data_IF_638041646479
#
_entry.id   IF_638041646479
#
_cell.length_a   1.000
_cell.length_b   1.000
_cell.length_c   1.000
_cell.angle_alpha   90.00
_cell.angle_beta   90.00
_cell.angle_gamma   90.00
#
_symmetry.space_group_name_H-M   'P 1'
#
loop_
_entity.id
_entity.type
_entity.pdbx_description
1 polymer ?
#
# COMPACT_ATOMS: atom_id res chain seq x y z
N UNK A 1 15.01 27.04 3.96
CA UNK A 1 13.46 27.07 3.87
C UNK A 1 13.27 26.02 3.21
N UNK A 2 12.53 25.10 3.64
CA UNK A 2 11.72 24.14 3.21
C UNK A 2 10.21 24.73 2.49
N UNK A 3 10.13 25.24 1.26
CA UNK A 3 8.57 25.29 0.86
C UNK A 3 7.52 24.82 1.62
N UNK A 4 6.61 25.13 1.65
CA UNK A 4 4.82 24.37 1.93
C UNK A 4 4.57 23.96 0.47
N UNK A 5 5.00 22.57 0.84
CA UNK A 5 4.84 21.65 -0.78
C UNK A 5 3.01 21.61 -1.34
N UNK A 6 2.22 21.89 -0.34
CA UNK A 6 1.15 21.70 -0.40
C UNK A 6 0.00 23.04 0.45
N UNK A 7 -0.04 24.16 0.36
CA UNK A 7 -0.65 24.97 0.83
C UNK A 7 -2.23 24.99 0.52
N UNK A 8 -3.14 24.85 1.24
CA UNK A 8 -5.01 24.52 0.80
C UNK A 8 -5.21 25.79 0.52
N UNK A 9 -5.47 26.16 -0.29
CA UNK A 9 -6.31 27.62 -0.65
C UNK A 9 -8.24 27.29 -1.24
N UNK A 10 -8.97 27.47 0.07
CA UNK A 10 -9.89 27.34 -0.34
C UNK A 10 -10.36 29.22 -0.68
N UNK A 11 -10.62 29.08 -2.34
CA UNK A 11 -11.05 30.43 -2.51
C UNK A 11 -12.87 30.32 -1.89
N UNK A 12 -13.18 31.73 -1.68
CA UNK A 12 -14.14 31.75 -0.89
C UNK A 12 -14.28 33.29 -2.11
N UNK A 13 -14.39 33.67 -3.31
CA UNK A 13 -14.89 34.17 -3.97
C UNK A 13 -16.42 34.85 -4.06
N UNK A 14 -16.48 35.70 -2.69
CA UNK A 14 -17.37 36.55 -2.62
C UNK A 14 -17.84 36.99 -4.21
N UNK A 15 -18.70 36.63 -4.59
CA UNK A 15 -19.56 38.11 -6.05
C UNK A 15 -19.69 39.06 -5.36
N UNK A 16 -19.15 40.27 -4.93
CA UNK A 16 -19.57 41.39 -5.05
C UNK A 16 -20.68 41.78 -6.57
N UNK A 17 -21.60 42.06 -5.86
CA UNK A 17 -22.59 43.11 -6.74
C UNK A 17 -23.24 44.02 -6.36
N UNK A 18 -22.43 45.42 -6.27
CA UNK A 18 -23.43 46.59 -6.09
C UNK A 18 -24.42 46.57 -6.85
N UNK A 19 -25.79 46.92 -5.88
CA UNK A 19 -26.18 48.16 -6.10
C UNK A 19 -27.88 48.37 -6.72
N UNK A 20 -28.63 49.12 -5.85
CA UNK A 20 -29.95 49.77 -6.05
C UNK A 20 -30.90 49.06 -6.64
N UNK A 21 -32.18 48.65 -5.57
CA UNK A 21 -33.43 48.49 -6.17
C UNK A 21 -34.56 48.24 -5.10
N UNK A 22 -35.14 49.80 -4.58
CA UNK A 22 -36.48 49.83 -3.75
C UNK A 22 -37.44 48.67 -3.59
N UNK A 23 -37.98 48.24 -2.67
CA UNK A 23 -39.80 47.79 -2.36
C UNK A 23 -39.71 46.47 -1.31
N UNK A 24 -40.43 47.54 0.02
CA UNK A 24 -41.73 46.57 0.74
C UNK A 24 -41.44 45.14 1.13
N UNK A 25 -41.58 45.32 1.99
CA UNK A 25 -41.93 43.63 2.87
C UNK A 25 -43.63 44.32 3.39
N UNK A 26 -44.66 43.18 3.44
CA UNK A 26 -44.52 41.93 3.92
C UNK A 26 -44.86 40.48 3.38
N UNK A 27 -44.71 39.67 3.68
CA UNK A 27 -45.73 38.71 4.66
C UNK A 27 -45.17 37.28 4.37
N UNK A 28 -45.63 36.54 5.72
CA UNK A 28 -45.00 35.13 6.41
C UNK A 28 -45.52 34.15 5.00
N UNK A 29 -44.51 33.04 4.88
CA UNK A 29 -45.17 31.65 4.28
C UNK A 29 -43.71 31.18 3.05
N UNK A 30 -42.56 30.82 3.69
CA UNK A 30 -41.80 30.28 3.30
C UNK A 30 -40.63 30.18 3.97
N UNK A 31 -40.82 29.71 5.18
CA UNK A 31 -39.65 28.53 6.12
C UNK A 31 -39.31 27.54 5.25
N UNK A 32 -39.71 26.76 4.53
CA UNK A 32 -39.46 25.57 3.82
C UNK A 32 -38.29 25.71 2.68
N UNK A 33 -37.92 26.79 2.23
CA UNK A 33 -37.11 27.10 0.64
C UNK A 33 -35.89 27.56 1.42
N UNK A 34 -35.29 27.42 2.70
CA UNK A 34 -34.19 28.10 3.37
C UNK A 34 -33.23 26.33 3.65
N UNK A 35 -33.86 25.37 2.89
CA UNK A 35 -33.11 24.37 3.43
C UNK A 35 -32.22 23.39 1.82
N UNK A 36 -32.42 24.45 1.20
CA UNK A 36 -32.17 23.85 -0.39
C UNK A 36 -30.64 24.36 -1.28
N UNK A 37 -30.36 26.15 0.00
CA UNK A 37 -29.57 26.83 -0.83
C UNK A 37 -28.36 26.40 -0.65
N UNK A 38 -27.15 25.44 -0.43
CA UNK A 38 -25.81 25.65 0.03
C UNK A 38 -25.60 23.92 -0.82
N UNK A 39 -25.27 23.66 -1.94
CA UNK A 39 -25.24 22.97 -3.15
C UNK A 39 -24.04 23.56 -3.86
N UNK A 40 -23.45 24.77 -3.30
CA UNK A 40 -22.44 25.35 -4.61
C UNK A 40 -21.08 24.59 -4.83
N UNK A 41 -20.97 24.20 -5.74
CA UNK A 41 -20.02 23.69 -6.36
C UNK A 41 -18.50 25.06 -5.73
N UNK A 42 -17.88 23.93 -4.95
CA UNK A 42 -16.32 24.77 -4.31
C UNK A 42 -15.07 24.58 -5.23
N UNK A 43 -14.47 25.75 -5.51
CA UNK A 43 -12.93 25.05 -5.90
C UNK A 43 -12.13 24.96 -4.98
N UNK A 44 -11.53 24.08 -4.73
CA UNK A 44 -10.44 24.19 -3.99
C UNK A 44 -9.15 23.57 -4.71
N UNK A 45 -8.36 24.34 -3.91
CA UNK A 45 -7.07 24.45 -4.42
C UNK A 45 -5.77 23.33 -3.55
N UNK A 46 -5.14 22.23 -4.01
CA UNK A 46 -4.52 21.31 -2.91
C UNK A 46 -3.82 20.69 -3.83
N UNK A 47 -2.06 21.26 -3.72
CA UNK A 47 -0.93 20.52 -4.19
C UNK A 47 -0.38 21.32 -5.33
N UNK A 48 -0.90 22.65 -5.71
CA UNK A 48 -0.89 23.15 -7.15
C UNK A 48 -2.08 22.63 -8.22
N UNK A 49 -2.95 22.04 -7.92
CA UNK A 49 -4.11 21.41 -8.80
C UNK A 49 -5.84 21.89 -8.04
N UNK A 50 -6.88 22.17 -8.60
CA UNK A 50 -7.66 22.99 -8.44
C UNK A 50 -8.55 21.98 -8.81
N UNK A 51 -9.45 21.74 -7.86
CA UNK A 51 -10.89 20.86 -8.04
C UNK A 51 -12.20 21.34 -7.75
N UNK A 52 -13.34 20.99 -8.85
CA UNK A 52 -14.53 21.11 -8.46
C UNK A 52 -14.95 20.36 -7.39
N UNK A 53 -15.53 20.63 -6.25
CA UNK A 53 -15.90 19.88 -4.85
C UNK A 53 -17.26 19.85 -4.79
N UNK A 54 -17.69 19.17 -3.64
CA UNK A 54 -18.79 19.71 -3.12
C UNK A 54 -18.77 20.13 -2.01
N UNK A 55 -18.96 20.72 -0.67
CA UNK A 55 -18.29 21.24 0.65
C UNK A 55 -17.91 19.86 1.34
N UNK A 56 -18.59 19.06 1.36
CA UNK A 56 -18.30 17.68 2.19
C UNK A 56 -16.74 16.93 1.37
N UNK A 57 -16.33 17.00 0.38
CA UNK A 57 -15.17 16.50 -1.06
C UNK A 57 -14.38 17.32 -0.29
N UNK A 58 -14.71 18.95 -0.35
CA UNK A 58 -13.35 19.76 -0.05
C UNK A 58 -12.64 19.69 1.19
N UNK A 59 -13.66 19.41 2.28
CA UNK A 59 -13.13 18.81 3.51
C UNK A 59 -12.55 17.40 3.75
N UNK A 60 -13.00 16.61 3.01
CA UNK A 60 -12.54 14.99 3.03
C UNK A 60 -11.22 15.16 1.90
N UNK A 61 -11.13 15.76 1.49
CA UNK A 61 -9.71 16.68 0.38
C UNK A 61 -8.83 16.98 0.97
N UNK A 62 -9.21 18.17 1.70
CA UNK A 62 -8.41 18.90 3.05
C UNK A 62 -7.32 17.92 3.52
N UNK A 63 -8.52 17.28 4.11
CA UNK A 63 -8.01 16.60 5.46
C UNK A 63 -7.07 15.04 4.54
N UNK A 64 -7.35 14.72 3.54
CA UNK A 64 -6.77 13.90 3.46
C UNK A 64 -5.38 14.08 2.79
N UNK A 65 -5.04 15.02 1.95
CA UNK A 65 -4.19 15.57 1.75
C UNK A 65 -2.87 16.30 3.17
N UNK A 66 -3.61 17.05 4.09
CA UNK A 66 -3.04 16.89 5.33
C UNK A 66 -2.09 15.61 5.53
N UNK A 67 -3.12 14.46 6.00
CA UNK A 67 -2.73 13.09 6.29
C UNK A 67 -1.39 12.68 5.20
N UNK A 68 -1.78 13.03 4.37
CA UNK A 68 -0.49 12.27 3.44
C UNK A 68 0.66 12.94 3.17
N UNK A 69 1.00 14.40 3.44
CA UNK A 69 1.87 15.34 3.76
C UNK A 69 2.72 15.26 5.00
N UNK A 70 1.67 15.00 6.46
CA UNK A 70 2.35 14.64 7.17
C UNK A 70 3.51 12.89 7.23
N UNK A 71 2.57 12.47 7.09
CA UNK A 71 3.13 10.65 6.71
C UNK A 71 4.16 10.88 5.46
N UNK A 72 4.15 11.50 4.56
CA UNK A 72 5.30 11.60 3.75
C UNK A 72 6.32 11.83 4.22
N UNK A 73 6.36 13.24 4.94
CA UNK A 73 7.41 14.14 5.52
C UNK A 73 7.92 12.97 6.59
N UNK A 74 7.14 12.99 7.36
CA UNK A 74 7.88 11.47 8.14
C UNK A 74 8.99 10.48 7.41
N UNK A 75 8.12 9.65 6.44
CA UNK A 75 9.12 8.36 5.81
C UNK A 75 10.28 9.81 5.22
N UNK A 76 10.06 10.17 4.72
CA UNK A 76 11.35 10.77 3.56
C UNK A 76 12.64 11.57 4.77
N UNK A 77 11.93 11.60 6.32
CA UNK A 77 12.89 12.19 6.96
C UNK A 77 13.79 10.87 7.57
N UNK A 78 13.16 9.59 7.37
CA UNK A 78 13.67 8.26 8.19
C UNK A 78 14.09 7.51 6.88
N UNK A 79 13.69 7.48 5.82
CA UNK A 79 13.59 6.79 4.27
C UNK A 79 13.75 7.70 3.11
N UNK A 80 15.12 8.38 2.67
CA UNK A 80 14.50 9.30 1.51
C UNK A 80 14.53 8.99 0.58
N UNK A 81 15.08 7.29 0.46
CA UNK A 81 14.66 6.35 -0.84
C UNK A 81 13.87 5.96 -0.86
N UNK A 82 12.66 5.50 -0.11
CA UNK A 82 11.64 5.18 -0.28
C UNK A 82 10.37 6.11 -1.23
N UNK A 83 9.47 5.06 -1.94
CA UNK A 83 8.56 5.66 -3.36
C UNK A 83 7.75 4.82 -2.80
N UNK A 84 6.14 5.80 -2.87
CA UNK A 84 4.63 5.24 -2.60
C UNK A 84 4.84 4.47 -4.25
N UNK A 85 3.82 3.44 -4.49
CA UNK A 85 3.12 2.99 -5.09
C UNK A 85 2.38 3.51 -6.33
N UNK A 86 2.15 3.88 -7.68
CA UNK A 86 1.46 4.90 -8.59
C UNK A 86 0.21 4.26 -8.18
N UNK A 87 -0.77 5.73 -7.85
CA UNK A 87 -2.42 5.38 -7.58
C UNK A 87 -3.16 5.30 -8.84
N UNK A 88 -4.32 4.43 -9.13
CA UNK A 88 -4.92 4.25 -10.04
C UNK A 88 -5.82 5.01 -10.48
N UNK A 89 -6.40 5.85 -9.65
CA UNK A 89 -7.26 6.73 -9.87
C UNK A 89 -7.02 7.94 -10.71
N UNK A 90 -8.23 8.40 -11.14
CA UNK A 90 -8.19 9.81 -12.18
C UNK A 90 -7.48 10.43 -10.76
N UNK A 91 -6.41 11.42 -11.10
CA UNK A 91 -6.14 12.48 -10.05
C UNK A 91 -6.64 13.44 -10.71
N UNK A 92 -7.49 13.81 -11.63
CA UNK A 92 -8.34 15.20 -12.08
C UNK A 92 -9.73 15.32 -12.02
N UNK A 93 -9.83 14.24 -11.28
CA UNK A 93 -11.50 14.35 -10.11
C UNK A 93 -11.12 14.58 -9.24
N UNK A 94 -12.17 15.25 -7.99
CA UNK A 94 -12.21 15.24 -6.38
C UNK A 94 -12.19 14.27 -5.91
N UNK A 95 -12.68 13.33 -6.09
CA UNK A 95 -12.78 11.85 -5.95
C UNK A 95 -11.61 10.58 -6.01
N UNK A 96 -10.79 11.29 -7.18
CA UNK A 96 -9.79 10.44 -7.43
C UNK A 96 -8.69 11.16 -7.16
N UNK A 97 -8.51 12.29 -6.71
CA UNK A 97 -7.34 13.17 -5.66
C UNK A 97 -7.81 12.46 -4.53
N UNK A 98 -8.82 12.41 -3.60
CA UNK A 98 -9.64 11.96 -2.17
C UNK A 98 -8.70 10.80 -2.10
N UNK A 99 -9.13 10.14 -3.14
CA UNK A 99 -8.43 8.23 -3.24
C UNK A 99 -6.98 8.46 -3.26
N UNK A 100 -6.46 9.28 -4.35
CA UNK A 100 -5.39 8.97 -4.05
C UNK A 100 -4.64 9.54 -3.01
N UNK A 101 -4.57 10.81 -2.08
CA UNK A 101 -4.19 11.38 -1.09
C UNK A 101 -4.42 10.32 -0.15
N UNK A 102 -5.61 9.54 0.09
CA UNK A 102 -5.85 8.60 1.49
C UNK A 102 -5.10 7.15 0.76
N UNK A 103 -4.38 7.12 -0.56
CA UNK A 103 -4.14 5.97 -0.51
C UNK A 103 -2.49 5.66 -0.71
N UNK A 104 -2.18 7.39 -0.53
CA UNK A 104 -0.84 7.54 -0.07
C UNK A 104 -0.64 7.65 1.27
N UNK A 105 -1.39 8.42 1.65
CA UNK A 105 -1.55 8.25 3.36
C UNK A 105 -1.34 6.93 3.80
N UNK A 106 -2.12 6.11 3.55
CA UNK A 106 -1.73 5.11 4.12
C UNK A 106 -0.43 3.95 3.78
N UNK A 107 -0.12 4.04 2.64
CA UNK A 107 1.33 3.56 2.02
C UNK A 107 2.36 3.99 2.89
N UNK A 108 2.50 5.44 3.35
CA UNK A 108 3.70 5.51 4.10
C UNK A 108 3.54 5.88 5.44
N UNK A 109 1.90 5.35 5.74
CA UNK A 109 1.80 5.40 7.24
C UNK A 109 2.77 3.75 7.41
N UNK A 110 2.48 3.30 6.72
CA UNK A 110 2.68 1.22 6.65
C UNK A 110 3.80 1.39 6.50
N UNK A 111 4.46 2.23 5.68
CA UNK A 111 6.22 2.35 5.79
C UNK A 111 6.57 3.05 7.12
N UNK A 112 6.26 3.50 7.36
CA UNK A 112 6.19 4.11 9.28
C UNK A 112 6.40 3.22 10.26
N UNK A 113 5.40 2.24 10.21
CA UNK A 113 4.95 1.15 11.24
C UNK A 113 6.21 -0.15 10.94
N UNK A 114 6.40 -0.23 9.59
CA UNK A 114 8.01 -1.08 9.54
C UNK A 114 9.48 -0.58 9.73
N UNK A 115 9.66 0.84 9.83
CA UNK A 115 10.37 1.59 10.27
C UNK A 115 10.66 1.61 11.87
N UNK A 116 9.43 2.12 12.48
CA UNK A 116 9.17 1.81 13.99
C UNK A 116 9.72 0.56 14.85
N UNK A 117 8.81 -0.39 14.04
CA UNK A 117 9.03 -1.73 14.27
C UNK A 117 10.89 -2.18 14.08
N UNK A 118 11.40 -1.18 13.63
CA UNK A 118 12.85 -1.32 13.26
C UNK A 118 13.38 -2.35 12.42
N UNK A 119 12.17 -2.11 11.10
CA UNK A 119 12.25 -3.32 9.75
C UNK A 119 12.01 -4.60 9.93
N UNK A 120 11.50 -5.02 11.49
CA UNK A 120 10.42 -6.16 11.72
C UNK A 120 9.19 -6.30 10.79
N UNK A 121 9.63 -7.39 9.45
CA UNK A 121 8.21 -7.75 8.58
C UNK A 121 6.85 -7.70 9.47
N UNK A 122 5.76 -7.07 8.81
CA UNK A 122 4.43 -6.71 9.10
C UNK A 122 3.75 -8.33 9.36
N UNK A 123 3.78 -8.66 10.42
CA UNK A 123 2.55 -9.93 10.68
C UNK A 123 3.43 -10.98 11.55
N UNK A 124 4.12 -10.19 12.08
CA UNK A 124 5.33 -10.97 13.31
C UNK A 124 4.87 -9.62 14.55
N UNK A 125 4.95 -10.28 15.74
CA UNK A 125 5.06 -9.80 16.59
C UNK A 125 6.17 -9.26 17.59
N UNK A 126 7.30 -10.08 17.56
CA UNK A 126 8.47 -10.04 17.90
C UNK A 126 9.56 -10.68 17.20
N UNK A 127 11.13 -9.91 16.77
CA UNK A 127 11.87 -10.73 16.21
C UNK A 127 12.43 -12.08 16.62
N UNK A 128 12.29 -12.93 17.49
CA UNK A 128 11.93 -14.13 17.98
C UNK A 128 11.33 -15.09 16.92
N UNK A 129 9.56 -14.08 17.16
CA UNK A 129 8.85 -15.42 16.22
C UNK A 129 8.81 -15.22 14.43
N UNK A 130 10.19 -14.09 14.25
CA UNK A 130 10.51 -13.82 12.87
C UNK A 130 11.59 -14.85 12.89
N UNK A 131 12.33 -14.94 13.78
CA UNK A 131 13.29 -15.42 13.23
C UNK A 131 12.92 -17.44 13.51
N UNK A 132 12.01 -17.69 14.50
CA UNK A 132 11.51 -19.60 14.79
C UNK A 132 10.91 -19.20 13.24
N UNK A 133 10.08 -18.71 12.61
CA UNK A 133 9.37 -18.99 11.12
C UNK A 133 10.66 -18.83 10.13
N UNK A 134 11.87 -18.24 10.15
CA UNK A 134 12.99 -18.23 9.44
C UNK A 134 13.54 -19.59 9.36
N UNK A 135 13.80 -19.83 10.64
CA UNK A 135 14.52 -21.39 11.07
C UNK A 135 13.75 -22.66 10.68
N UNK A 136 12.58 -22.52 10.69
CA UNK A 136 11.12 -23.60 10.40
C UNK A 136 11.38 -23.36 9.02
N UNK A 137 11.27 -22.64 8.29
CA UNK A 137 11.44 -22.23 6.58
C UNK A 137 12.67 -22.93 6.43
N UNK A 138 13.89 -22.80 7.25
CA UNK A 138 15.15 -23.80 6.86
C UNK A 138 14.74 -24.57 6.48
N UNK A 139 14.50 -25.64 7.45
CA UNK A 139 14.08 -27.02 8.13
C UNK A 139 13.36 -27.62 6.93
N UNK A 140 12.72 -26.81 6.67
CA UNK A 140 11.52 -27.69 5.88
C UNK A 140 12.46 -27.34 4.34
N UNK A 141 13.13 -26.66 4.09
CA UNK A 141 13.95 -26.35 2.77
C UNK A 141 14.90 -27.72 3.23
N UNK A 142 15.69 -27.98 3.84
CA UNK A 142 16.60 -28.77 4.24
C UNK A 142 16.15 -30.10 3.92
N UNK A 143 15.05 -30.63 5.01
CA UNK A 143 14.36 -31.52 4.53
C UNK A 143 13.62 -32.27 3.57
N UNK A 144 13.16 -30.95 2.74
CA UNK A 144 12.68 -31.33 1.04
C UNK A 144 14.11 -31.46 0.26
N UNK A 145 15.63 -31.65 0.66
CA UNK A 145 16.66 -31.60 -0.38
C UNK A 145 17.28 -30.81 -0.74
N UNK A 146 16.76 -29.04 -0.50
CA UNK A 146 17.51 -27.99 -0.81
C UNK A 146 17.97 -27.17 0.18
N UNK A 147 19.28 -27.70 0.54
CA UNK A 147 19.75 -27.52 1.71
C UNK A 147 20.63 -25.66 1.42
N UNK A 148 20.78 -25.37 -0.01
CA UNK A 148 21.59 -24.37 -0.34
C UNK A 148 20.24 -23.05 -0.26
N UNK A 149 18.73 -23.61 -0.46
CA UNK A 149 17.87 -22.52 -0.36
C UNK A 149 18.23 -21.30 0.69
N UNK A 150 17.64 -20.31 0.64
CA UNK A 150 18.01 -19.21 1.34
C UNK A 150 16.06 -18.09 1.24
N UNK A 151 15.63 -18.06 2.00
CA UNK A 151 14.21 -18.08 2.47
C UNK A 151 14.25 -16.43 2.74
N UNK A 152 13.66 -15.91 2.05
CA UNK A 152 13.15 -14.19 2.27
C UNK A 152 11.68 -14.22 2.34
N UNK A 153 11.30 -13.27 2.93
CA UNK A 153 10.01 -12.42 3.35
C UNK A 153 9.90 -11.22 2.16
N UNK A 154 8.44 -10.67 1.33
CA UNK A 154 8.84 -9.99 0.26
C UNK A 154 7.02 -9.16 0.58
N UNK A 155 6.98 -8.15 -0.17
CA UNK A 155 5.44 -7.84 -0.36
C UNK A 155 5.11 -7.01 1.15
N UNK A 156 3.82 -7.04 1.15
CA UNK A 156 2.91 -5.87 2.09
C UNK A 156 3.73 -5.99 3.39
N UNK A 157 4.38 -7.06 3.88
CA UNK A 157 4.76 -7.72 5.35
C UNK A 157 5.98 -6.88 5.69
N UNK A 158 6.75 -6.76 4.81
CA UNK A 158 8.11 -5.60 4.37
C UNK A 158 7.92 -4.20 4.11
N UNK A 159 6.75 -4.04 3.14
CA UNK A 159 7.03 -2.81 2.33
C UNK A 159 6.17 -2.03 3.33
N UNK A 160 4.90 -3.10 4.60
CA UNK A 160 3.78 -2.44 4.67
C UNK A 160 2.51 -2.13 4.15
N UNK A 161 2.45 -2.55 2.34
CA UNK A 161 1.39 -1.99 1.56
C UNK A 161 1.52 -3.38 0.32
N UNK A 162 0.42 -3.15 -0.24
CA UNK A 162 0.32 -4.10 -1.44
C UNK A 162 0.70 -2.76 -2.54
N UNK A 163 1.61 -3.44 -3.50
CA UNK A 163 2.05 -2.65 -4.94
C UNK A 163 1.06 -3.03 -5.89
N UNK A 164 -0.04 -3.82 -5.87
CA UNK A 164 -0.88 -4.34 -6.68
C UNK A 164 -2.55 -3.47 -6.26
N UNK A 165 -2.59 -3.57 -4.94
CA UNK A 165 -3.78 -2.96 -4.41
C UNK A 165 -3.67 -1.20 -3.80
N UNK A 166 -2.12 -0.67 -3.49
CA UNK A 166 -1.87 -0.07 -3.00
C UNK A 166 -2.57 -0.02 -1.32
N UNK A 167 -3.18 -1.08 -0.83
CA UNK A 167 -3.76 -1.26 0.67
C UNK A 167 -2.62 -1.67 1.22
N UNK A 168 -2.59 -0.97 3.05
CA UNK A 168 -1.85 -1.35 3.57
C UNK A 168 -2.08 -2.77 4.00
N UNK A 169 -1.14 -3.24 5.34
CA UNK A 169 -0.70 -4.70 5.75
C UNK A 169 -1.85 -4.81 7.21
N UNK A 170 -2.60 -5.51 6.70
CA UNK A 170 -3.66 -6.01 7.63
C UNK A 170 -4.61 -4.66 8.06
N UNK A 171 -4.94 -3.81 7.64
CA UNK A 171 -6.08 -3.03 7.40
C UNK A 171 -7.26 -3.02 6.60
N UNK A 172 -8.42 -3.46 7.05
CA UNK A 172 -9.95 -3.90 6.42
C UNK A 172 -9.81 -5.32 6.59
N UNK A 173 -8.52 -5.76 6.41
CA UNK A 173 -8.63 -7.58 5.69
C UNK A 173 -6.84 -8.38 6.45
N UNK A 174 -7.28 -9.85 6.55
CA UNK A 174 -6.10 -10.34 6.89
C UNK A 174 -4.73 -10.18 5.19
N UNK A 175 -3.82 -10.20 5.69
CA UNK A 175 -3.31 -9.86 4.10
C UNK A 175 -2.14 -10.92 4.04
N UNK A 176 -1.48 -11.53 3.27
CA UNK A 176 -0.96 -12.93 2.98
C UNK A 176 0.25 -12.51 3.19
N UNK A 177 1.20 -14.00 3.34
CA UNK A 177 2.61 -13.84 2.95
C UNK A 177 3.34 -13.68 1.84
N UNK A 178 4.13 -13.34 1.27
CA UNK A 178 4.80 -13.23 -0.05
C UNK A 178 6.14 -13.87 0.34
N UNK A 179 6.48 -15.03 -0.35
CA UNK A 179 7.63 -15.52 0.14
C UNK A 179 8.28 -15.52 -1.19
N UNK A 180 9.84 -15.16 -0.92
CA UNK A 180 10.73 -15.19 -2.08
C UNK A 180 11.80 -16.45 -1.25
N UNK A 181 12.05 -17.39 -2.45
CA UNK A 181 13.51 -18.41 -2.10
C UNK A 181 14.30 -18.42 -3.30
N UNK A 182 15.40 -17.85 -2.54
CA UNK A 182 16.76 -18.40 -3.38
C UNK A 182 17.31 -19.87 -3.72
N UNK A 183 17.13 -20.21 -4.79
CA UNK A 183 17.61 -21.77 -5.22
C UNK A 183 17.47 -22.01 -6.25
N UNK A 184 18.86 -22.23 -7.33
CA UNK A 184 18.70 -22.84 -8.36
C UNK A 184 17.95 -24.02 -8.78
N UNK A 185 18.58 -25.27 -8.03
CA UNK A 185 17.93 -26.39 -7.81
C UNK A 185 17.09 -26.26 -7.49
N UNK A 186 16.09 -25.76 -6.75
CA UNK A 186 14.51 -25.76 -6.46
C UNK A 186 13.88 -25.11 -7.53
N UNK A 187 14.62 -23.69 -8.14
CA UNK A 187 13.73 -23.73 -9.56
C UNK A 187 13.58 -24.35 -10.70
N UNK A 188 14.56 -25.12 -10.95
CA UNK A 188 14.99 -26.19 -11.87
C UNK A 188 13.94 -27.54 -11.73
N UNK A 189 14.54 -27.86 -10.34
CA UNK A 189 13.24 -28.65 -9.95
C UNK A 189 11.69 -28.35 -9.85
N UNK A 190 11.26 -27.23 -9.85
CA UNK A 190 9.56 -26.97 -10.13
C UNK A 190 9.16 -26.71 -11.13
N UNK A 191 10.17 -25.85 -12.34
CA UNK A 191 10.27 -25.74 -13.77
C UNK A 191 10.10 -27.18 -14.63
N UNK A 192 11.01 -28.57 -13.85
CA UNK A 192 10.75 -29.75 -14.38
C UNK A 192 9.42 -30.42 -13.60
N UNK A 193 8.90 -29.70 -12.98
CA UNK A 193 7.67 -30.30 -12.28
C UNK A 193 6.05 -29.58 -12.94
N UNK A 194 7.03 -28.48 -13.98
CA UNK A 194 5.59 -27.82 -14.34
C UNK A 194 5.04 -26.67 -13.89
N UNK A 195 5.96 -26.05 -13.01
CA UNK A 195 5.98 -25.00 -12.63
C UNK A 195 5.83 -23.92 -13.49
N UNK A 196 5.32 -22.71 -13.84
CA UNK A 196 5.60 -21.76 -15.00
C UNK A 196 6.65 -21.07 -14.40
N UNK A 197 7.68 -20.21 -15.59
CA UNK A 197 8.23 -19.36 -15.00
C UNK A 197 8.12 -17.82 -15.72
N UNK A 198 8.83 -16.78 -15.01
CA UNK A 198 8.76 -15.48 -15.28
C UNK A 198 9.57 -14.89 -15.45
N UNK A 199 10.06 -13.38 -16.05
CA UNK A 199 11.42 -12.99 -15.76
C UNK A 199 12.02 -13.59 -17.09
N UNK A 200 12.17 -14.17 -18.23
CA UNK A 200 12.99 -14.90 -18.80
C UNK A 200 13.76 -16.44 -18.15
N UNK A 201 12.59 -16.33 -17.65
CA UNK A 201 13.17 -17.82 -16.55
C UNK A 201 14.30 -17.81 -15.13
N UNK A 202 14.18 -16.46 -14.85
CA UNK A 202 14.93 -16.24 -13.58
C UNK A 202 14.03 -16.36 -12.91
N UNK A 203 12.87 -16.61 -12.32
CA UNK A 203 12.03 -16.96 -11.28
C UNK A 203 10.89 -18.10 -11.45
N UNK A 204 10.18 -18.32 -10.85
CA UNK A 204 9.11 -18.94 -10.78
C UNK A 204 7.45 -17.97 -10.82
N UNK A 205 6.64 -18.27 -11.81
CA UNK A 205 5.44 -17.41 -11.21
C UNK A 205 4.80 -17.80 -9.90
N UNK A 206 4.36 -16.88 -8.80
CA UNK A 206 3.73 -17.21 -7.90
C UNK A 206 2.69 -18.19 -7.38
N UNK A 207 3.05 -19.29 -6.75
CA UNK A 207 2.88 -20.70 -6.23
C UNK A 207 2.20 -20.68 -4.92
N UNK A 208 1.10 -21.48 -5.41
CA UNK A 208 0.67 -21.88 -3.57
C UNK A 208 0.95 -23.22 -3.35
N UNK A 209 0.86 -23.64 -2.08
CA UNK A 209 1.86 -24.49 -1.37
C UNK A 209 1.08 -26.06 -2.46
N UNK A 210 -0.01 -25.92 -3.01
CA UNK A 210 -0.87 -27.04 -3.83
C UNK A 210 0.28 -27.43 -4.77
N UNK A 211 0.81 -26.33 -5.72
CA UNK A 211 2.06 -26.21 -7.28
C UNK A 211 2.97 -26.77 -6.68
N UNK A 212 3.33 -27.33 -5.43
CA UNK A 212 4.59 -28.01 -4.80
C UNK A 212 4.40 -29.72 -4.55
N UNK A 213 5.87 -30.16 -4.81
CA UNK A 213 6.25 -31.49 -4.67
C UNK A 213 5.37 -31.63 -3.13
N UNK A 214 4.85 -32.84 -3.22
CA UNK A 214 4.45 -33.27 -1.40
C UNK A 214 5.97 -33.63 -0.59
N UNK A 215 6.11 -32.87 0.48
CA UNK A 215 7.00 -33.20 1.57
C UNK A 215 7.26 -31.90 2.33
N UNK A 216 7.99 -31.96 3.35
CA UNK A 216 8.38 -31.02 4.06
C UNK A 216 7.82 -29.24 3.72
N UNK A 217 8.63 -28.72 2.76
CA UNK A 217 8.40 -27.61 1.96
C UNK A 217 6.55 -27.35 2.12
N UNK A 218 5.90 -28.34 1.46
CA UNK A 218 4.47 -28.25 0.87
C UNK A 218 3.91 -28.43 2.27
N UNK A 219 4.29 -28.70 3.35
CA UNK A 219 3.53 -29.05 4.77
C UNK A 219 3.42 -27.91 5.73
N UNK A 220 4.45 -26.91 5.46
CA UNK A 220 5.60 -26.19 5.98
C UNK A 220 4.32 -25.29 5.58
N UNK A 221 4.29 -25.07 4.03
CA UNK A 221 3.94 -23.66 3.63
C UNK A 221 2.10 -24.05 3.83
N UNK A 222 1.56 -25.39 3.93
CA UNK A 222 -0.04 -25.54 3.95
C UNK A 222 -0.27 -24.83 5.26
N UNK A 223 0.48 -25.63 6.12
CA UNK A 223 0.65 -25.33 8.15
C UNK A 223 0.27 -23.10 7.72
N UNK A 224 1.55 -22.35 7.31
CA UNK A 224 1.01 -21.26 7.43
C UNK A 224 0.41 -20.38 6.50
N UNK A 225 -0.14 -21.44 5.66
CA UNK A 225 -1.18 -20.89 4.75
C UNK A 225 -3.12 -20.99 5.46
N UNK A 226 -3.40 -21.60 6.44
CA UNK A 226 -3.94 -22.06 6.94
C UNK A 226 -4.40 -20.59 8.02
N UNK A 227 -3.68 -19.76 8.32
CA UNK A 227 -3.85 -18.73 9.17
C UNK A 227 -3.54 -17.50 7.99
N UNK A 228 -3.02 -17.34 6.93
CA UNK A 228 -2.85 -16.78 6.22
C UNK A 228 -2.60 -16.74 4.72
N UNK A 229 -3.20 -16.02 3.52
CA UNK A 229 -2.75 -16.71 2.58
C UNK A 229 -1.16 -16.56 2.11
N UNK A 230 -0.12 -17.66 1.29
CA UNK A 230 0.73 -17.77 1.13
C UNK A 230 0.96 -17.89 -0.03
N UNK A 231 1.88 -17.21 -0.97
CA UNK A 231 2.34 -17.10 -2.04
C UNK A 231 4.25 -17.63 -1.95
N UNK A 232 4.33 -18.18 -2.83
CA UNK A 232 6.11 -18.94 -2.89
C UNK A 232 6.64 -18.45 -4.72
N UNK A 233 7.87 -17.47 -4.56
CA UNK A 233 8.13 -17.05 -5.59
C UNK A 233 9.73 -18.22 -6.01
N UNK A 234 10.14 -18.40 -6.57
CA UNK A 234 11.42 -19.38 -6.13
C UNK A 234 12.35 -18.46 -7.40
N UNK A 235 13.89 -17.54 -6.79
CA UNK A 235 14.70 -17.11 -7.90
C UNK A 235 15.78 -17.91 -7.75
N UNK A 236 16.20 -18.00 -9.42
CA UNK A 236 17.76 -18.38 -9.45
C UNK A 236 18.46 -17.96 -8.57
N UNK A 237 18.41 -16.45 -8.22
CA UNK A 237 19.97 -15.62 -7.41
C UNK A 237 19.26 -14.84 -6.90
N UNK A 238 20.02 -14.27 -5.83
CA UNK A 238 19.93 -13.01 -4.77
C UNK A 238 19.88 -11.82 -5.82
N UNK A 239 20.67 -12.16 -6.75
CA UNK A 239 20.63 -10.61 -7.81
C UNK A 239 19.39 -10.40 -8.42
N UNK A 240 18.74 -11.46 -9.15
CA UNK A 240 17.52 -11.87 -9.13
C UNK A 240 16.19 -11.32 -8.58
N UNK A 241 16.79 -11.21 -7.34
CA UNK A 241 15.79 -10.79 -6.23
C UNK A 241 15.61 -9.22 -6.43
N UNK A 242 16.93 -9.08 -5.27
CA UNK A 242 17.23 -7.73 -5.45
C UNK A 242 16.25 -6.87 -6.87
N UNK A 243 16.69 -6.94 -8.11
CA UNK A 243 15.99 -6.41 -9.16
C UNK A 243 14.07 -6.38 -9.05
N UNK A 244 13.51 -7.20 -7.73
CA UNK A 244 12.33 -6.78 -7.76
C UNK A 244 11.91 -6.19 -6.60
N UNK A 245 12.65 -5.55 -5.94
CA UNK A 245 12.72 -4.76 -4.80
C UNK A 245 12.82 -5.63 -3.67
N UNK A 246 11.87 -4.44 -2.34
CA UNK A 246 12.62 -4.58 -0.75
C UNK A 246 12.20 -6.56 -0.50
N UNK A 247 12.93 -6.93 0.14
CA UNK A 247 13.27 -7.73 0.50
C UNK A 247 13.75 -8.13 2.03
N UNK A 248 13.67 -9.08 3.09
CA UNK A 248 13.83 -9.06 4.32
C UNK A 248 14.61 -10.68 4.42
N UNK A 249 15.92 -11.13 4.57
CA UNK A 249 16.21 -12.51 5.13
C UNK A 249 15.73 -12.79 6.31
N UNK A 250 15.06 -14.16 6.00
CA UNK A 250 14.64 -14.84 7.08
C UNK A 250 15.93 -15.96 7.47
N UNK A 251 16.19 -15.60 8.42
CA UNK A 251 17.49 -15.68 9.32
C UNK A 251 16.86 -17.12 10.36
#
# INVERSE_FOLDING_TARGET
>A
MPDNLFEVVVDQSEADEGDEGSGETPADGDGLLQLVNARRNQVVTVGGRTYQTTPEQATILSTSATRADRALRRVRELDPAWRPAPSLSDPNSAEGAIATYRALAQQAEARLTVIERGGLPLGFNTREEYANFGRSARTALNEAGFPEAVPYMRGSAVTGYSYRTGEAFDVGRRSGYDLAIVSPRLLEYLTASGVRTSGSGSRTQAAGPARLPAGPLRTWLEQIARDRPTSIVVHRSLRDLELRGPYQPMD
#
